data_IF_538669778596
#
_entry.id   IF_538669778596
#
_cell.length_a   1.000
_cell.length_b   1.000
_cell.length_c   1.000
_cell.angle_alpha   90.00
_cell.angle_beta   90.00
_cell.angle_gamma   90.00
#
_symmetry.space_group_name_H-M   'P 1'
#
loop_
_entity.id
_entity.type
_entity.pdbx_description
1 polymer ?
#
# COMPACT_ATOMS: atom_id res chain seq x y z
N UNK A 1 -14.95 -20.66 11.31
CA UNK A 1 -15.21 -19.24 12.10
C UNK A 1 -15.09 -18.08 10.66
N UNK A 2 -16.17 -17.77 10.75
CA UNK A 2 -16.55 -16.09 9.87
C UNK A 2 -16.34 -15.03 10.59
N UNK A 3 -15.11 -14.18 10.37
CA UNK A 3 -14.66 -13.14 10.73
C UNK A 3 -15.50 -12.51 10.60
N UNK A 4 -16.43 -11.57 11.73
CA UNK A 4 -17.50 -10.51 11.31
C UNK A 4 -17.28 -9.07 11.92
N UNK A 5 -16.42 -8.62 11.18
CA UNK A 5 -15.88 -7.17 11.25
C UNK A 5 -16.36 -6.19 10.58
N UNK A 6 -16.22 -4.62 11.13
CA UNK A 6 -16.79 -4.09 10.14
C UNK A 6 -16.01 -3.65 8.95
N UNK A 7 -14.83 -4.28 8.75
CA UNK A 7 -14.25 -4.44 7.39
C UNK A 7 -14.66 -5.37 6.39
N UNK A 8 -14.43 -6.56 7.43
CA UNK A 8 -15.50 -7.60 6.22
C UNK A 8 -16.96 -7.41 5.58
N UNK A 9 -17.59 -6.97 6.76
CA UNK A 9 -19.07 -6.57 5.55
C UNK A 9 -18.88 -5.25 4.69
N UNK A 10 -18.00 -4.51 5.40
CA UNK A 10 -17.87 -3.28 4.12
C UNK A 10 -17.06 -3.79 3.09
N UNK A 11 -16.62 -4.78 2.75
CA UNK A 11 -15.82 -5.01 1.38
C UNK A 11 -16.63 -6.12 1.33
N UNK A 12 -17.76 -6.70 1.58
CA UNK A 12 -18.20 -8.40 1.51
C UNK A 12 -16.75 -8.93 1.43
N UNK A 13 -16.14 -9.31 2.25
CA UNK A 13 -14.82 -10.43 2.65
C UNK A 13 -14.68 -11.57 3.89
N UNK A 14 -14.22 -12.65 3.47
CA UNK A 14 -14.04 -13.52 4.82
C UNK A 14 -13.36 -13.09 5.91
N UNK A 15 -12.17 -12.53 5.49
CA UNK A 15 -10.84 -12.62 6.57
C UNK A 15 -10.89 -10.99 6.31
N UNK A 16 -10.07 -10.31 7.56
CA UNK A 16 -10.37 -9.05 7.50
C UNK A 16 -9.10 -8.43 7.13
N UNK A 17 -8.52 -8.82 5.93
CA UNK A 17 -7.11 -8.60 5.86
C UNK A 17 -6.86 -8.24 4.03
N UNK A 18 -6.00 -6.96 4.21
CA UNK A 18 -6.14 -7.01 2.65
C UNK A 18 -4.95 -6.67 1.98
N UNK A 19 -4.66 -6.92 0.91
CA UNK A 19 -3.22 -6.87 0.16
C UNK A 19 -2.65 -5.54 0.13
N UNK A 20 -2.37 -4.80 0.48
CA UNK A 20 -1.53 -3.52 0.14
C UNK A 20 -0.45 -3.08 -1.29
N UNK A 21 -1.26 -2.30 -2.18
CA UNK A 21 -1.05 -1.98 -3.27
C UNK A 21 0.48 -1.50 -3.16
N UNK A 22 1.35 -2.06 -4.01
CA UNK A 22 2.87 -2.20 -4.00
C UNK A 22 3.16 -1.92 -5.56
N UNK A 23 4.16 -0.56 -5.40
CA UNK A 23 3.79 -0.01 -6.79
C UNK A 23 4.90 -1.26 -7.88
N UNK A 24 4.36 -0.94 -9.39
CA UNK A 24 5.20 -2.40 -10.37
C UNK A 24 5.01 -3.49 -9.78
N UNK A 25 3.96 -4.09 -8.83
CA UNK A 25 4.17 -5.14 -8.26
C UNK A 25 2.86 -5.84 -8.24
N UNK A 26 1.56 -5.08 -7.43
CA UNK A 26 0.48 -5.16 -7.08
C UNK A 26 -0.52 -5.50 -8.65
N UNK A 27 -0.58 -6.84 -9.15
CA UNK A 27 -0.80 -6.68 -10.28
C UNK A 27 -2.40 -7.67 -10.26
N UNK A 28 -2.94 -7.76 -10.94
CA UNK A 28 -4.58 -8.49 -11.33
C UNK A 28 -4.14 -9.90 -11.11
N UNK A 29 -3.04 -10.73 -11.42
CA UNK A 29 -3.15 -11.91 -10.77
C UNK A 29 -3.18 -11.95 -9.36
N UNK A 30 -2.08 -11.49 -8.53
CA UNK A 30 -1.87 -11.22 -7.30
C UNK A 30 -3.37 -10.65 -6.35
N UNK A 31 -3.99 -9.48 -7.15
CA UNK A 31 -5.14 -9.30 -6.31
C UNK A 31 -6.33 -10.27 -6.55
N UNK A 32 -6.21 -10.94 -7.64
CA UNK A 32 -7.04 -12.40 -8.18
C UNK A 32 -7.30 -13.76 -7.03
N UNK A 33 -5.45 -14.10 -6.63
CA UNK A 33 -5.20 -14.79 -5.27
C UNK A 33 -5.78 -14.68 -4.24
N UNK A 34 -5.49 -13.14 -3.77
CA UNK A 34 -6.08 -12.41 -2.50
C UNK A 34 -7.86 -13.29 -2.72
N UNK A 35 -8.65 -12.56 -3.63
CA UNK A 35 -9.94 -12.72 -3.46
C UNK A 35 -10.50 -14.02 -3.81
N UNK A 36 -9.38 -14.90 -4.06
CA UNK A 36 -9.76 -16.12 -3.82
C UNK A 36 -9.71 -16.95 -2.55
N UNK A 37 -8.67 -16.33 -1.72
CA UNK A 37 -8.59 -16.43 -0.77
C UNK A 37 -9.49 -16.26 0.79
N UNK A 38 -10.33 -15.31 0.08
CA UNK A 38 -10.97 -14.87 0.62
C UNK A 38 -10.87 -13.15 1.78
N UNK A 39 -9.83 -12.73 0.89
CA UNK A 39 -9.24 -11.50 1.31
C UNK A 39 -9.40 -10.12 -0.21
N UNK A 40 -9.02 -9.05 0.19
CA UNK A 40 -9.08 -8.53 -0.56
C UNK A 40 -7.91 -7.81 -1.00
N UNK A 41 -7.19 -8.16 -2.72
CA UNK A 41 -6.65 -7.54 -3.19
C UNK A 41 -6.73 -6.10 -3.79
N UNK A 42 -5.61 -5.84 -3.92
CA UNK A 42 -5.58 -4.45 -4.21
C UNK A 42 -4.49 -3.99 -5.58
N UNK A 43 -5.14 -3.74 -6.43
CA UNK A 43 -4.64 -3.23 -7.80
C UNK A 43 -3.60 -1.91 -7.55
N UNK A 44 -2.26 -2.15 -7.75
CA UNK A 44 -1.19 -0.79 -7.56
C UNK A 44 -1.44 -0.30 -8.64
N UNK A 45 -1.27 1.58 -8.64
CA UNK A 45 -1.49 2.30 -9.72
C UNK A 45 0.63 2.52 -10.48
N UNK A 46 0.83 2.55 -9.02
CA UNK A 46 2.29 3.31 -8.88
C UNK A 46 2.79 3.08 -10.09
N UNK A 47 3.50 3.83 -11.03
CA UNK A 47 4.59 3.34 -11.94
C UNK A 47 3.74 2.67 -13.00
N UNK A 48 2.49 2.15 -12.65
CA UNK A 48 2.05 1.71 -14.02
C UNK A 48 1.37 3.07 -15.32
N UNK A 49 1.25 2.46 -16.32
CA UNK A 49 0.40 3.35 -17.46
C UNK A 49 -0.94 3.54 -17.08
N UNK A 50 -1.80 3.77 -17.48
CA UNK A 50 -3.47 3.99 -17.53
C UNK A 50 -3.76 2.32 -18.09
N UNK A 51 -2.99 1.96 -19.75
CA UNK A 51 -3.53 1.00 -19.72
C UNK A 51 -3.37 -0.51 -19.22
N UNK A 52 -1.59 0.29 -19.00
CA UNK A 52 -1.77 -1.44 -17.95
C UNK A 52 -2.45 -1.33 -16.68
N UNK A 53 -2.63 -0.96 -15.69
CA UNK A 53 -3.78 -0.73 -14.81
C UNK A 53 -5.35 -1.29 -15.51
N UNK A 54 -5.83 -0.71 -16.63
CA UNK A 54 -6.81 -1.34 -17.53
C UNK A 54 -6.68 -2.94 -17.50
N UNK A 55 -5.30 -2.96 -17.95
CA UNK A 55 -4.89 -4.63 -18.67
C UNK A 55 -4.86 -5.21 -17.02
N UNK A 56 -4.69 -4.77 -15.83
CA UNK A 56 -4.89 -5.61 -15.30
C UNK A 56 -6.06 -5.90 -14.28
N UNK A 57 -6.89 -4.91 -14.43
CA UNK A 57 -8.41 -4.83 -14.15
C UNK A 57 -8.84 -6.20 -15.01
N UNK A 58 -8.62 -5.90 -16.27
CA UNK A 58 -9.38 -7.07 -17.26
C UNK A 58 -8.84 -8.79 -16.42
N UNK A 59 -7.22 -8.27 -16.51
CA UNK A 59 -6.83 -10.02 -15.73
C UNK A 59 -7.12 -10.78 -14.47
N UNK A 60 -7.76 -9.83 -13.87
CA UNK A 60 -8.06 -9.91 -12.26
C UNK A 60 -9.53 -10.00 -12.56
N UNK A 61 -10.46 -9.96 -13.75
CA UNK A 61 -11.95 -10.12 -14.34
C UNK A 61 -11.83 -11.44 -14.39
N UNK A 62 -10.83 -11.76 -15.33
CA UNK A 62 -10.89 -13.25 -16.30
C UNK A 62 -10.10 -13.84 -15.01
N UNK A 63 -9.45 -14.03 -13.80
CA UNK A 63 -9.03 -14.98 -13.73
C UNK A 63 -9.84 -15.56 -12.37
N UNK A 64 -10.41 -14.41 -11.33
CA UNK A 64 -11.49 -14.31 -10.34
C UNK A 64 -13.09 -13.63 -10.60
N UNK A 65 -13.09 -13.87 -11.59
CA UNK A 65 -14.69 -13.42 -12.01
C UNK A 65 -14.97 -11.77 -11.62
N UNK A 66 -15.87 -11.44 -12.41
CA UNK A 66 -16.69 -10.08 -12.18
C UNK A 66 -17.50 -9.84 -10.76
N UNK A 67 -17.51 -10.81 -9.98
CA UNK A 67 -18.66 -10.89 -8.78
C UNK A 67 -17.08 -10.58 -7.79
N UNK A 68 -16.22 -11.05 -7.71
CA UNK A 68 -14.96 -10.89 -7.09
C UNK A 68 -14.62 -9.84 -6.28
N UNK A 69 -14.53 -9.03 -5.59
CA UNK A 69 -13.70 -7.86 -4.34
C UNK A 69 -12.66 -7.91 -4.99
N UNK A 70 -12.32 -6.54 -5.06
CA UNK A 70 -10.75 -6.52 -5.62
C UNK A 70 -11.02 -4.23 -5.41
N UNK A 71 -9.87 -3.91 -4.99
CA UNK A 71 -9.62 -2.42 -5.24
C UNK A 71 -8.18 -2.21 -6.20
N UNK A 72 -8.32 -0.90 -6.60
CA UNK A 72 -7.35 -0.21 -7.00
C UNK A 72 -6.51 1.18 -6.24
N UNK A 73 -5.27 0.89 -6.27
CA UNK A 73 -4.83 1.89 -5.34
C UNK A 73 -4.72 3.45 -6.51
N UNK A 74 -5.00 4.89 -5.73
CA UNK A 74 -5.03 5.89 -6.65
C UNK A 74 -3.88 6.57 -5.92
N UNK A 75 -2.61 6.56 -6.87
CA UNK A 75 -1.21 7.46 -5.88
C UNK A 75 -1.59 9.04 -6.72
N UNK A 76 -1.90 9.80 -5.83
CA UNK A 76 -2.31 11.43 -5.81
C UNK A 76 -0.77 12.26 -6.12
N UNK A 77 0.23 11.23 -6.24
CA UNK A 77 1.66 12.27 -6.63
C UNK A 77 2.04 11.66 -8.89
N UNK A 78 1.42 10.66 -9.36
CA UNK A 78 1.14 10.15 -10.18
C UNK A 78 0.61 11.55 -11.19
N UNK A 79 1.31 11.67 -12.10
CA UNK A 79 1.22 12.62 -13.19
C UNK A 79 -0.39 11.88 -13.87
N UNK A 80 -0.41 10.96 -14.22
CA UNK A 80 -1.50 10.35 -14.70
C UNK A 80 -3.12 9.65 -13.84
N UNK A 81 -2.63 10.39 -12.52
CA UNK A 81 -3.80 9.98 -11.34
C UNK A 81 -5.41 10.29 -11.84
N UNK A 82 -5.62 11.60 -13.06
CA UNK A 82 -7.10 11.59 -14.02
C UNK A 82 -7.33 10.68 -14.64
N UNK A 83 -6.23 9.80 -15.26
CA UNK A 83 -6.78 8.77 -16.32
C UNK A 83 -6.85 7.87 -15.47
N UNK A 84 -6.00 7.70 -14.22
CA UNK A 84 -6.61 6.23 -13.70
C UNK A 84 -7.87 5.97 -12.85
N UNK A 85 -7.96 7.98 -12.09
CA UNK A 85 -9.36 7.74 -12.03
C UNK A 85 -10.88 7.75 -12.67
N UNK A 86 -10.58 7.97 -13.83
CA UNK A 86 -11.02 7.80 -15.05
C UNK A 86 -11.57 6.07 -15.00
N UNK A 87 -10.58 5.37 -15.24
CA UNK A 87 -10.69 4.05 -15.71
C UNK A 87 -11.27 3.29 -14.10
N UNK A 88 -11.34 3.32 -12.51
CA UNK A 88 -11.34 2.96 -11.86
C UNK A 88 -13.17 3.64 -11.81
N UNK A 89 -13.61 4.40 -12.57
CA UNK A 89 -14.71 4.95 -12.48
C UNK A 89 -16.01 4.15 -13.63
N UNK A 90 -15.11 4.14 -14.61
CA UNK A 90 -15.48 3.24 -15.95
C UNK A 90 -15.51 1.52 -15.82
N UNK A 91 -14.64 1.34 -15.31
CA UNK A 91 -14.66 -0.46 -14.80
C UNK A 91 -15.22 -0.53 -13.10
N UNK A 92 -15.84 0.38 -12.29
CA UNK A 92 -17.06 0.30 -11.39
C UNK A 92 -16.33 -0.49 -10.24
N UNK A 93 -15.14 -0.32 -10.04
CA UNK A 93 -14.31 -0.71 -8.95
C UNK A 93 -14.56 -0.51 -7.95
N UNK A 94 -15.11 -1.84 -6.80
CA UNK A 94 -15.58 -1.80 -5.80
C UNK A 94 -15.11 -1.30 -4.66
N UNK A 95 -13.87 -1.10 -4.66
CA UNK A 95 -13.37 0.12 -3.41
C UNK A 95 -11.74 0.96 -4.38
N UNK A 96 -11.69 1.98 -3.68
CA UNK A 96 -10.09 2.40 -4.26
C UNK A 96 -9.58 2.52 -2.94
N UNK A 97 -8.35 2.20 -2.66
CA UNK A 97 -7.49 2.89 -1.92
C UNK A 97 -6.91 4.59 -2.44
N UNK A 98 -6.85 5.52 -1.84
CA UNK A 98 -6.11 6.52 -2.22
C UNK A 98 -4.68 7.46 -1.27
N UNK A 99 -4.07 6.89 -1.74
CA UNK A 99 -2.29 7.39 -0.99
C UNK A 99 -1.52 8.65 -1.48
N UNK A 100 -0.75 9.37 -0.88
CA UNK A 100 0.41 10.39 -1.47
C UNK A 100 -0.52 11.77 -1.79
N UNK A 101 -1.24 12.31 -0.91
CA UNK A 101 -1.59 13.70 -1.23
C UNK A 101 -3.19 13.91 -0.72
N UNK A 102 -3.94 15.00 -1.14
CA UNK A 102 -5.21 15.12 -0.56
C UNK A 102 -5.92 14.08 -1.41
N UNK A 103 -7.12 13.18 -0.45
CA UNK A 103 -8.15 12.05 -0.69
C UNK A 103 -9.42 12.83 -1.33
N UNK A 104 -9.85 14.32 -0.58
CA UNK A 104 -11.00 14.40 -0.54
C UNK A 104 -11.86 15.16 -1.54
N UNK A 105 -11.14 15.70 -2.86
CA UNK A 105 -11.30 15.72 -3.90
C UNK A 105 -12.41 14.78 -4.63
N UNK A 106 -11.23 13.46 -4.30
CA UNK A 106 -12.15 12.45 -4.99
C UNK A 106 -13.30 11.76 -4.74
N UNK A 107 -13.53 11.78 -3.68
CA UNK A 107 -14.74 11.10 -2.85
C UNK A 107 -16.19 11.14 -3.19
N UNK A 108 -16.23 12.47 -3.86
CA UNK A 108 -17.67 12.77 -4.24
C UNK A 108 -18.20 11.79 -6.16
N UNK A 109 -16.65 12.64 -7.21
CA UNK A 109 -16.87 11.56 -7.99
C UNK A 109 -16.74 9.76 -7.77
N UNK A 110 -16.23 9.48 -6.52
CA UNK A 110 -16.19 7.76 -6.73
C UNK A 110 -17.45 7.29 -6.03
N UNK A 111 -18.07 8.29 -5.15
CA UNK A 111 -19.08 7.55 -4.67
C UNK A 111 -20.49 7.54 -5.22
N UNK A 112 -20.09 8.77 -6.40
CA UNK A 112 -21.59 8.78 -7.44
C UNK A 112 -21.74 7.68 -8.38
N UNK A 113 -20.68 6.74 -8.19
CA UNK A 113 -19.97 5.16 -9.26
C UNK A 113 -20.43 4.45 -8.17
N UNK A 114 -20.55 4.51 -6.96
CA UNK A 114 -20.61 3.25 -5.68
C UNK A 114 -19.35 2.67 -5.53
N UNK A 115 -18.64 3.74 -5.55
CA UNK A 115 -16.76 3.27 -5.25
C UNK A 115 -16.79 3.81 -3.76
N UNK A 116 -16.53 2.72 -3.21
CA UNK A 116 -16.04 2.85 -1.66
C UNK A 116 -14.71 3.56 -1.30
N UNK A 117 -14.18 4.65 -0.64
CA UNK A 117 -13.05 5.30 -0.65
C UNK A 117 -12.51 5.36 0.57
N UNK A 118 -10.75 4.35 0.46
CA UNK A 118 -10.45 4.09 1.65
C UNK A 118 -9.10 4.88 1.73
N UNK A 119 -9.44 6.30 1.85
CA UNK A 119 -7.88 6.76 2.27
C UNK A 119 -6.68 6.03 3.11
N UNK A 120 -5.12 6.35 2.75
CA UNK A 120 -3.98 5.99 3.20
C UNK A 120 -3.82 7.36 4.33
N UNK A 121 -3.49 7.18 5.98
CA UNK A 121 -3.22 8.39 6.55
C UNK A 121 -2.15 7.98 7.71
N UNK A 122 -1.41 8.83 7.65
CA UNK A 122 -0.57 8.82 8.84
C UNK A 122 -0.73 9.24 9.94
N UNK A 123 -1.63 10.40 10.14
CA UNK A 123 -1.90 10.83 11.23
C UNK A 123 -3.40 11.12 11.95
N UNK A 124 -3.65 11.15 12.94
CA UNK A 124 -4.86 11.40 13.69
C UNK A 124 -5.38 12.50 12.81
N UNK A 125 -4.70 14.12 12.78
CA UNK A 125 -5.62 15.17 12.28
C UNK A 125 -6.31 14.68 10.75
N UNK A 126 -5.47 13.99 10.19
CA UNK A 126 -5.94 13.49 8.46
C UNK A 126 -7.00 12.54 8.63
N UNK A 127 -6.82 11.34 9.57
CA UNK A 127 -7.94 10.57 9.83
C UNK A 127 -9.09 11.34 10.15
N UNK A 128 -9.09 12.12 10.89
CA UNK A 128 -10.57 13.39 11.62
C UNK A 128 -10.82 13.89 10.25
N UNK A 129 -10.07 14.43 9.25
CA UNK A 129 -10.57 14.96 8.33
C UNK A 129 -11.22 14.48 7.24
N UNK A 130 -10.63 12.88 6.77
CA UNK A 130 -10.92 12.31 6.03
C UNK A 130 -12.49 11.69 6.43
N UNK A 131 -12.66 11.13 7.33
CA UNK A 131 -13.84 10.87 7.93
C UNK A 131 -14.68 11.93 7.85
N UNK A 132 -14.42 13.13 8.48
CA UNK A 132 -15.32 14.58 7.92
C UNK A 132 -16.38 14.53 6.80
N UNK A 133 -15.70 14.27 5.87
CA UNK A 133 -15.48 14.27 4.05
C UNK A 133 -16.25 13.29 3.70
N UNK A 134 -16.39 12.39 4.68
CA UNK A 134 -17.16 10.99 3.63
C UNK A 134 -16.44 9.67 3.61
N UNK A 135 -15.24 9.64 4.12
CA UNK A 135 -14.23 8.36 3.56
C UNK A 135 -14.96 6.95 4.56
N UNK A 136 -15.31 6.12 3.32
CA UNK A 136 -16.09 4.76 3.94
C UNK A 136 -15.09 4.08 5.03
N UNK A 137 -13.66 4.16 5.00
CA UNK A 137 -13.01 3.75 5.97
C UNK A 137 -11.67 4.07 6.11
N UNK A 138 -10.45 3.81 7.11
CA UNK A 138 -9.63 4.30 6.37
C UNK A 138 -8.41 3.61 6.96
N UNK A 139 -7.16 3.17 5.98
CA UNK A 139 -5.56 2.79 6.15
C UNK A 139 -5.06 3.36 7.33
N UNK A 140 -4.55 3.40 8.15
CA UNK A 140 -3.59 4.26 9.30
C UNK A 140 -2.29 3.27 9.18
N UNK A 141 -1.29 3.93 8.38
CA UNK A 141 -0.23 3.16 8.26
C UNK A 141 0.89 3.76 9.38
N UNK A 142 1.75 2.78 9.90
CA UNK A 142 2.54 3.17 10.74
C UNK A 142 3.71 3.02 10.02
N UNK A 143 4.76 4.24 10.62
CA UNK A 143 6.46 3.92 10.30
C UNK A 143 7.41 2.86 9.57
N UNK A 144 6.55 1.56 10.39
CA UNK A 144 6.98 0.26 10.05
C UNK A 144 6.57 -0.37 8.79
N UNK A 145 5.70 0.45 7.95
CA UNK A 145 5.60 0.15 6.09
C UNK A 145 6.67 0.07 5.79
N UNK A 146 6.24 -0.55 4.54
CA UNK A 146 7.35 -0.39 3.50
C UNK A 146 6.60 0.69 2.71
N UNK A 147 7.98 1.27 1.77
CA UNK A 147 7.53 2.30 0.39
C UNK A 147 7.50 4.06 1.49
N UNK A 148 6.74 4.88 0.98
CA UNK A 148 6.65 6.15 2.19
C UNK A 148 6.00 5.88 3.13
N UNK A 149 7.11 6.52 4.19
CA UNK A 149 6.31 5.94 5.59
C UNK A 149 6.05 7.63 6.52
N UNK A 150 5.31 7.53 7.68
CA UNK A 150 4.45 8.44 8.33
C UNK A 150 6.19 8.35 9.91
N UNK A 151 5.93 9.27 10.72
CA UNK A 151 6.64 9.18 11.42
C UNK A 151 6.10 8.65 12.99
N UNK A 152 4.98 7.86 13.03
CA UNK A 152 4.68 7.45 14.05
C UNK A 152 4.72 5.85 14.20
N UNK A 153 4.92 4.79 14.79
CA UNK A 153 4.90 3.66 15.26
C UNK A 153 3.23 2.92 14.87
N UNK A 154 2.96 2.06 14.46
CA UNK A 154 1.96 1.92 14.22
C UNK A 154 0.92 1.55 15.47
N UNK A 155 1.77 0.72 16.73
CA UNK A 155 0.80 1.22 17.69
C UNK A 155 0.38 1.89 18.63
N UNK A 156 1.58 3.85 18.60
CA UNK A 156 1.10 4.79 19.27
C UNK A 156 0.11 5.18 18.19
N UNK A 157 -0.04 4.90 17.01
CA UNK A 157 -0.59 5.52 15.73
C UNK A 157 -2.14 4.99 16.39
N UNK A 158 -2.52 3.91 16.40
CA UNK A 158 -3.72 3.31 16.65
C UNK A 158 -4.19 3.62 17.78
N UNK A 159 -3.64 3.72 18.89
CA UNK A 159 -3.93 4.22 20.43
C UNK A 159 -4.51 5.57 20.27
N UNK A 160 -3.50 6.63 19.51
CA UNK A 160 -4.15 8.01 18.65
C UNK A 160 -5.47 7.84 17.95
N UNK A 161 -5.60 7.27 17.38
CA UNK A 161 -6.66 7.55 15.89
C UNK A 161 -8.01 7.13 16.48
N UNK A 162 -7.41 5.84 16.69
CA UNK A 162 -9.15 4.59 17.52
C UNK A 162 -10.24 5.76 18.63
N UNK A 163 -9.88 5.89 19.06
CA UNK A 163 -11.02 6.89 20.21
C UNK A 163 -11.85 8.19 19.26
N UNK A 164 -11.01 8.65 18.21
CA UNK A 164 -11.56 9.65 17.59
C UNK A 164 -12.86 8.92 16.09
N UNK A 165 -11.94 7.72 15.92
CA UNK A 165 -12.47 7.44 14.84
C UNK A 165 -14.02 6.47 14.99
N UNK A 166 -14.73 6.61 13.53
CA UNK A 166 -15.88 6.10 13.98
C UNK A 166 -16.09 5.30 12.90
N UNK A 167 -15.73 5.45 11.73
CA UNK A 167 -15.63 4.93 10.27
C UNK A 167 -14.80 3.50 10.59
N UNK A 168 -14.60 2.22 9.90
CA UNK A 168 -13.07 1.42 9.81
C UNK A 168 -12.34 1.83 9.62
N UNK A 169 -11.46 0.97 10.38
CA UNK A 169 -9.82 1.19 11.00
C UNK A 169 -8.86 -0.25 10.42
N UNK A 170 -7.97 0.37 9.21
CA UNK A 170 -7.57 -1.04 8.74
C UNK A 170 -5.89 -0.69 9.01
N UNK A 171 -5.13 -1.49 10.69
CA UNK A 171 -3.68 -1.24 10.88
C UNK A 171 -3.40 -1.50 9.33
N UNK A 172 -1.88 -0.71 8.96
CA UNK A 172 -1.02 -1.83 8.16
C UNK A 172 0.27 -1.09 8.94
N UNK A 173 1.26 -1.92 8.24
CA UNK A 173 2.95 -1.44 8.86
C UNK A 173 3.34 -2.48 9.66
N UNK A 174 4.63 -3.23 9.14
CA UNK A 174 4.72 -4.07 10.49
C UNK A 174 4.10 -5.26 10.41
N UNK A 175 2.90 -5.63 9.87
CA UNK A 175 2.35 -6.57 10.01
C UNK A 175 2.65 -7.73 9.25
N UNK A 176 2.75 -8.98 9.45
CA UNK A 176 3.49 -10.95 8.78
C UNK A 176 3.00 -11.26 9.24
N UNK A 177 2.45 -11.44 10.06
CA UNK A 177 1.94 -12.81 10.35
C UNK A 177 0.46 -13.04 11.40
N UNK A 178 -0.17 -13.72 11.60
CA UNK A 178 -1.17 -13.86 12.74
C UNK A 178 -1.24 -13.28 14.06
N UNK A 179 -0.04 -13.17 14.73
CA UNK A 179 -0.09 -12.59 15.56
C UNK A 179 -0.10 -10.78 15.49
N UNK A 180 0.39 -10.21 14.83
CA UNK A 180 0.37 -8.91 13.82
C UNK A 180 -1.39 -8.61 13.85
N UNK A 181 -2.27 -9.61 13.24
CA UNK A 181 -3.38 -9.39 13.08
C UNK A 181 -4.16 -9.57 14.18
N UNK A 182 -3.82 -10.61 14.79
CA UNK A 182 -4.32 -10.76 16.69
C UNK A 182 -4.04 -9.46 17.46
N UNK A 183 -2.71 -8.48 17.24
CA UNK A 183 -2.74 -7.55 18.19
C UNK A 183 -3.67 -6.11 17.33
N UNK A 184 -3.75 -6.31 16.10
CA UNK A 184 -4.40 -4.70 15.92
C UNK A 184 -5.72 -4.81 15.73
N UNK A 185 -6.37 -6.23 15.39
CA UNK A 185 -7.57 -6.34 16.13
C UNK A 185 -8.48 -6.30 17.78
N UNK A 186 -7.41 -6.73 18.61
CA UNK A 186 -7.23 -6.46 19.82
C UNK A 186 -7.35 -5.01 20.35
N UNK A 187 -6.43 -4.23 20.02
CA UNK A 187 -6.41 -2.75 19.66
C UNK A 187 -7.92 -2.29 19.09
N UNK A 188 -8.53 -2.43 18.84
CA UNK A 188 -9.75 -2.20 18.06
C UNK A 188 -9.82 -1.78 16.28
N UNK A 189 -8.66 -2.03 15.41
CA UNK A 189 -8.47 -1.99 14.33
C UNK A 189 -9.43 -2.98 13.55
N UNK A 190 -10.53 -2.78 12.14
CA UNK A 190 -11.59 -3.71 11.96
C UNK A 190 -10.24 -4.78 10.91
N UNK A 191 -9.78 -4.23 10.68
CA UNK A 191 -8.27 -5.27 9.54
C UNK A 191 -7.09 -4.98 9.77
N UNK A 192 -6.71 -5.41 9.04
CA UNK A 192 -5.16 -5.07 8.73
C UNK A 192 -4.92 -5.31 6.83
N UNK A 193 -3.86 -4.08 6.79
CA UNK A 193 -3.33 -4.12 5.57
C UNK A 193 -1.86 -4.81 5.58
N UNK A 194 -1.28 -5.95 4.62
CA UNK A 194 -0.52 -6.53 4.85
C UNK A 194 0.38 -6.23 3.21
N UNK A 195 1.56 -5.73 3.36
CA UNK A 195 2.72 -5.40 2.20
C UNK A 195 3.18 -6.85 1.83
N UNK A 196 4.47 -6.57 2.71
CA UNK A 196 6.26 -7.10 2.19
C UNK A 196 5.71 -8.86 2.30
N UNK A 197 4.73 -9.50 3.15
CA UNK A 197 4.33 -10.59 3.34
C UNK A 197 4.00 -10.87 1.82
N UNK A 198 3.19 -10.65 1.04
CA UNK A 198 2.47 -10.42 -0.04
C UNK A 198 3.62 -10.76 -1.34
N UNK A 199 4.50 -9.93 -0.97
CA UNK A 199 5.77 -9.80 -2.05
C UNK A 199 6.57 -11.52 -1.90
N UNK A 200 5.94 -12.50 -1.16
CA UNK A 200 6.49 -13.94 -1.24
C UNK A 200 5.88 -14.72 -1.67
N UNK A 201 4.36 -14.32 -2.12
CA UNK A 201 3.52 -15.12 -2.70
C UNK A 201 3.83 -15.88 -4.13
N UNK A 202 3.12 -17.20 -3.96
CA UNK A 202 4.02 -17.48 -5.83
C UNK A 202 3.82 -16.67 -6.53
N UNK A 203 2.40 -16.46 -6.38
CA UNK A 203 1.47 -15.45 -7.53
C UNK A 203 2.28 -14.25 -7.61
N UNK A 204 2.77 -13.69 -6.97
CA UNK A 204 3.65 -12.77 -7.03
C UNK A 204 4.59 -12.22 -8.05
N UNK A 205 4.67 -11.69 -8.93
CA UNK A 205 5.61 -11.02 -10.37
C UNK A 205 7.29 -10.74 -9.81
N UNK A 206 7.55 -10.58 -8.14
CA UNK A 206 8.42 -9.86 -7.90
C UNK A 206 9.84 -11.54 -8.26
N UNK A 207 10.77 -10.72 -8.59
CA UNK A 207 11.84 -11.54 -9.26
C UNK A 207 12.23 -12.51 -8.00
N UNK A 208 12.59 -14.07 -8.29
CA UNK A 208 12.91 -14.63 -7.64
C UNK A 208 13.63 -14.61 -6.77
N UNK A 209 15.14 -14.38 -7.28
CA UNK A 209 16.46 -13.56 -6.41
C UNK A 209 15.83 -12.36 -5.21
N UNK A 210 15.18 -11.30 -5.32
CA UNK A 210 14.67 -10.53 -4.43
C UNK A 210 13.49 -11.05 -3.40
N UNK A 211 12.68 -11.86 -3.91
CA UNK A 211 11.84 -13.13 -2.71
C UNK A 211 13.13 -13.56 -1.98
N UNK A 212 14.04 -14.10 -2.46
CA UNK A 212 15.17 -14.90 -1.77
C UNK A 212 15.72 -13.74 -0.81
N UNK A 213 16.18 -12.46 -1.29
CA UNK A 213 16.67 -11.40 -0.29
C UNK A 213 16.24 -11.27 0.81
N UNK A 214 14.40 -11.03 0.57
CA UNK A 214 13.65 -10.81 1.51
C UNK A 214 13.50 -11.70 3.13
N UNK A 215 13.41 -13.17 2.11
CA UNK A 215 13.61 -14.43 3.12
C UNK A 215 15.09 -14.39 3.70
N UNK A 216 15.83 -14.05 3.22
CA UNK A 216 17.99 -13.72 4.02
C UNK A 216 17.84 -12.94 4.92
N UNK A 217 16.89 -11.49 5.02
CA UNK A 217 17.17 -10.62 5.57
C UNK A 217 16.95 -10.75 7.02
N UNK A 218 17.68 -9.98 7.93
CA UNK A 218 17.58 -10.17 9.60
C UNK A 218 16.68 -8.55 9.96
N UNK A 219 16.23 -8.48 11.28
CA UNK A 219 15.48 -7.98 11.42
C UNK A 219 16.35 -6.58 11.99
N UNK A 220 17.26 -6.29 11.41
CA UNK A 220 17.55 -5.08 11.02
C UNK A 220 18.41 -4.94 9.68
N UNK A 221 18.15 -5.45 8.67
CA UNK A 221 18.23 -5.26 7.40
C UNK A 221 17.30 -4.04 6.62
N UNK A 222 16.47 -3.80 7.34
CA UNK A 222 15.16 -2.40 6.88
C UNK A 222 15.93 -1.11 7.02
N UNK A 223 16.23 -0.28 6.16
CA UNK A 223 16.76 0.96 6.58
C UNK A 223 15.42 2.08 5.80
N UNK A 224 15.55 3.15 6.32
CA UNK A 224 14.92 4.92 6.24
C UNK A 224 15.67 5.79 5.43
N UNK A 225 15.13 5.80 3.99
CA UNK A 225 16.18 6.92 2.91
C UNK A 225 15.32 7.95 2.94
N UNK A 226 15.77 9.54 2.72
CA UNK A 226 15.04 10.55 2.37
C UNK A 226 14.10 11.29 3.60
N UNK A 227 14.52 10.82 4.49
CA UNK A 227 14.24 11.33 5.84
C UNK A 227 14.61 13.32 5.68
N UNK A 228 15.71 13.59 5.45
CA UNK A 228 15.86 15.34 5.12
C UNK A 228 15.54 16.07 4.18
N UNK A 229 14.91 15.25 3.34
CA UNK A 229 14.03 15.93 1.99
C UNK A 229 12.51 15.52 2.52
N UNK A 230 12.54 15.26 3.76
CA UNK A 230 10.37 14.94 3.91
C UNK A 230 9.96 13.77 2.89
N UNK A 231 10.63 13.04 2.52
CA UNK A 231 10.45 11.80 1.87
C UNK A 231 10.42 10.53 1.88
N UNK A 232 10.36 10.68 3.31
CA UNK A 232 10.84 9.20 3.69
C UNK A 232 10.55 7.68 3.01
N UNK A 233 11.60 6.62 3.24
CA UNK A 233 11.27 6.06 2.40
C UNK A 233 12.31 4.53 2.94
N UNK A 234 11.24 3.65 3.59
CA UNK A 234 11.64 2.37 3.95
C UNK A 234 12.00 1.28 2.89
N UNK A 235 12.87 0.56 2.60
CA UNK A 235 13.37 -0.26 2.13
C UNK A 235 14.42 -0.89 2.64
N UNK A 236 14.99 -2.61 2.24
CA UNK A 236 15.88 -3.41 2.66
C UNK A 236 17.11 -2.90 2.54
N UNK A 237 18.18 -2.81 2.69
CA UNK A 237 19.31 -2.38 3.09
C UNK A 237 20.33 -2.95 1.67
N UNK A 238 20.62 -2.31 1.10
CA UNK A 238 21.35 -2.43 -0.29
C UNK A 238 22.64 -1.09 -0.43
N UNK A 239 23.61 -1.89 -1.81
CA UNK A 239 24.42 -0.34 -2.03
C UNK A 239 23.20 0.90 -2.89
N UNK A 240 22.44 0.80 -3.07
CA UNK A 240 21.65 2.10 -3.21
C UNK A 240 21.41 2.66 -1.96
N UNK A 241 20.69 1.80 -0.84
CA UNK A 241 20.20 3.07 0.42
C UNK A 241 21.72 2.82 1.01
N UNK A 242 22.56 2.56 0.91
CA UNK A 242 24.33 2.51 1.82
C UNK A 242 24.52 4.10 0.71
N UNK A 243 24.45 3.61 -0.01
CA UNK A 243 24.82 5.32 -1.05
C UNK A 243 23.91 6.83 -1.02
N UNK A 244 23.08 6.13 -0.91
CA UNK A 244 21.97 7.05 -0.99
C UNK A 244 22.25 7.78 1.00
N UNK A 245 22.47 6.76 1.77
CA UNK A 245 22.66 7.03 2.78
C UNK A 245 23.54 8.24 3.09
N UNK A 246 24.74 7.47 2.98
CA UNK A 246 25.99 8.21 3.16
C UNK A 246 25.93 9.60 2.34
N UNK A 247 25.42 9.83 1.19
CA UNK A 247 24.77 11.08 0.34
C UNK A 247 24.30 12.53 1.41
N UNK A 248 23.71 11.24 2.12
CA UNK A 248 21.80 12.19 2.93
C UNK A 248 22.72 12.67 4.16
N UNK A 249 23.66 11.97 4.66
CA UNK A 249 24.36 12.32 6.03
C UNK A 249 25.58 13.28 5.66
N UNK A 250 25.99 13.41 4.65
CA UNK A 250 27.15 14.07 4.54
C UNK A 250 26.12 15.66 4.08
N UNK A 251 25.34 15.58 4.32
CA UNK A 251 24.61 16.84 3.81
C UNK A 251 24.41 17.19 2.70
N UNK A 252 24.11 16.01 1.26
CA UNK A 252 23.72 16.44 0.14
C UNK A 252 22.66 16.85 -0.19
N UNK A 253 22.39 17.79 -1.25
CA UNK A 253 21.52 18.72 -1.04
C UNK A 253 20.42 17.90 -1.80
N UNK A 254 18.67 18.21 -2.02
CA UNK A 254 17.80 17.66 -2.53
C UNK A 254 18.43 16.88 -4.28
N UNK A 255 18.52 18.14 -4.69
CA UNK A 255 19.02 17.97 -6.15
C UNK A 255 20.37 17.11 -6.34
N UNK A 256 21.08 16.60 -5.76
CA UNK A 256 21.72 15.47 -5.70
C UNK A 256 21.35 14.06 -4.96
N UNK A 257 20.72 14.51 -4.08
CA UNK A 257 19.48 12.93 -3.93
C UNK A 257 19.12 12.88 -4.64
N UNK A 258 18.07 13.47 -5.33
CA UNK A 258 17.26 12.90 -6.47
C UNK A 258 17.88 12.40 -7.60
N UNK A 259 19.15 13.03 -8.13
CA UNK A 259 20.03 12.63 -8.72
C UNK A 259 20.48 11.33 -8.46
N UNK A 260 20.74 11.11 -7.47
CA UNK A 260 21.38 8.76 -6.74
C UNK A 260 19.95 8.32 -7.20
N UNK A 261 19.04 8.53 -6.84
CA UNK A 261 17.41 8.00 -7.15
C UNK A 261 17.08 8.21 -7.94
N UNK A 262 17.35 8.95 -9.32
CA UNK A 262 17.04 8.98 -10.65
C UNK A 262 17.44 7.55 -11.21
N UNK A 263 16.32 6.77 -12.51
CA UNK A 263 16.48 5.78 -12.99
C UNK A 263 16.65 4.59 -11.81
N UNK A 264 16.41 4.91 -10.10
CA UNK A 264 16.18 3.72 -9.22
C UNK A 264 15.33 4.10 -8.45
N UNK A 265 14.05 4.82 -8.89
CA UNK A 265 12.60 5.26 -8.78
C UNK A 265 11.89 4.49 -8.44
N UNK A 266 11.49 3.95 -7.82
CA UNK A 266 10.45 2.72 -6.88
C UNK A 266 10.81 1.56 -6.97
N UNK A 267 11.93 1.78 -5.52
CA UNK A 267 12.45 0.78 -5.59
C UNK A 267 13.40 0.56 -4.38
N UNK A 268 12.76 0.81 -3.25
CA UNK A 268 13.49 0.42 -1.80
C UNK A 268 12.92 -0.93 -1.69
N UNK A 269 12.16 -1.46 -2.54
CA UNK A 269 11.24 -3.06 -2.19
C UNK A 269 11.66 -3.64 -3.88
N UNK A 270 11.22 -3.33 -4.67
CA UNK A 270 11.24 -3.69 -6.20
C UNK A 270 12.17 -3.81 -7.09
N UNK A 271 13.05 -3.16 -6.59
CA UNK A 271 14.23 -3.51 -7.55
C UNK A 271 15.70 -3.44 -7.56
N UNK A 272 15.41 -5.44 -6.69
CA UNK A 272 16.76 -5.75 -7.47
C UNK A 272 16.35 -6.11 -8.39
N UNK A 273 16.52 -6.03 -9.32
CA UNK A 273 17.11 -5.76 -10.72
C UNK A 273 17.96 -6.91 -11.17
N UNK A 274 17.43 -7.84 -11.96
CA UNK A 274 18.02 -8.97 -12.04
C UNK A 274 19.75 -8.84 -12.40
N UNK A 275 19.84 -7.29 -13.05
CA UNK A 275 21.25 -6.53 -13.19
C UNK A 275 22.00 -6.54 -12.05
N UNK A 276 21.56 -5.95 -11.07
CA UNK A 276 22.41 -5.76 -9.64
C UNK A 276 22.72 -6.59 -8.56
N UNK A 277 22.52 -7.84 -9.18
CA UNK A 277 22.58 -8.82 -8.23
C UNK A 277 23.88 -9.47 -8.91
N UNK A 278 23.94 -9.34 -9.60
CA UNK A 278 25.62 -10.19 -10.72
C UNK A 278 26.88 -9.82 -10.08
N UNK A 279 26.96 -8.80 -8.78
CA UNK A 279 28.59 -8.27 -8.81
C UNK A 279 28.59 -8.70 -7.61
#
# INVERSE_FOLDING_TARGET
MSWNTKITKLLNIDYPIIQGAMAYISDGVLAAAMSHAGCAGVIGSGGFTPDEVQSHIRRFKDIAGSQKVYGVNLMLQDDNKDDIAQIICDEKVPFVTIGAGNPIPWFEPFHQKGIKCIPVVPNVKLAQRVQAHGADALVVEGMEAGGHDGKLTLMALLENVLPDIEIPVIAAGGIADGRGIAASLLMGASGVQMGTRFLLAEECSLHPKAKDAIMAAADTDSVVTGFTTGDSVRGLKNRFSDRYLKAEYSGASPDELSSISAGTTTVSYTHLRAHETEA
#
